data_IF_213463703272
#
_entry.id   IF_213463703272
#
_cell.length_a   1.000
_cell.length_b   1.000
_cell.length_c   1.000
_cell.angle_alpha   90.00
_cell.angle_beta   90.00
_cell.angle_gamma   90.00
#
_symmetry.space_group_name_H-M   'P 1'
#
loop_
_entity.id
_entity.type
_entity.pdbx_description
1 polymer ?
#
# COMPACT_ATOMS: atom_id res chain seq x y z
N UNK A 1 11.24 -8.45 31.79
CA UNK A 1 11.45 -9.17 30.17
C UNK A 1 11.20 -10.61 30.29
N UNK A 2 10.11 -10.80 30.08
CA UNK A 2 9.66 -12.32 29.34
C UNK A 2 9.85 -12.02 28.24
N UNK A 3 10.58 -12.71 27.76
CA UNK A 3 10.48 -13.17 26.01
C UNK A 3 9.17 -14.44 25.71
N UNK A 4 7.85 -13.91 25.69
CA UNK A 4 7.32 -14.96 25.28
C UNK A 4 7.75 -15.98 24.08
N UNK A 5 8.24 -16.77 24.07
CA UNK A 5 8.85 -18.22 23.08
C UNK A 5 7.42 -18.73 22.13
N UNK A 6 6.84 -18.18 21.36
CA UNK A 6 5.48 -19.13 20.73
C UNK A 6 6.39 -20.30 20.40
N UNK A 7 5.37 -21.29 20.87
CA UNK A 7 5.75 -22.20 20.23
C UNK A 7 5.25 -22.89 18.48
N UNK A 8 6.55 -23.70 18.27
CA UNK A 8 6.37 -24.02 16.71
C UNK A 8 4.71 -23.97 16.40
N UNK A 9 4.31 -24.39 16.78
CA UNK A 9 2.63 -25.18 16.96
C UNK A 9 1.98 -23.77 16.97
N UNK A 10 1.87 -22.43 17.68
CA UNK A 10 1.62 -21.31 18.12
C UNK A 10 1.62 -20.25 16.46
N UNK A 11 2.42 -20.72 16.06
CA UNK A 11 3.41 -19.93 14.69
C UNK A 11 3.13 -20.56 13.83
N UNK A 12 2.40 -22.28 13.30
CA UNK A 12 1.78 -22.55 12.30
C UNK A 12 0.42 -22.09 12.43
N UNK A 13 -0.17 -22.13 13.82
CA UNK A 13 -1.94 -21.73 13.69
C UNK A 13 -1.98 -20.13 13.13
N UNK A 14 -0.94 -19.30 14.14
CA UNK A 14 -0.94 -18.02 13.75
C UNK A 14 -0.75 -17.67 12.03
N UNK A 15 -0.07 -18.79 11.19
CA UNK A 15 0.09 -18.59 10.13
C UNK A 15 -1.20 -19.07 8.91
N UNK A 16 -1.78 -19.87 9.36
CA UNK A 16 -3.14 -20.37 9.25
C UNK A 16 -4.74 -19.21 9.55
N UNK A 17 -4.29 -18.64 10.12
CA UNK A 17 -5.25 -17.67 10.63
C UNK A 17 -5.03 -16.46 9.71
N UNK A 18 -3.76 -15.76 9.67
CA UNK A 18 -3.42 -15.02 8.64
C UNK A 18 -3.83 -15.65 7.55
N UNK A 19 -3.35 -17.03 6.61
CA UNK A 19 -3.84 -16.99 5.47
C UNK A 19 -5.39 -17.17 5.54
N UNK A 20 -6.04 -17.55 6.06
CA UNK A 20 -7.65 -17.54 6.27
C UNK A 20 -7.63 -16.37 5.80
N UNK A 21 -7.15 -15.21 7.23
CA UNK A 21 -7.83 -13.82 6.43
C UNK A 21 -7.81 -13.18 5.41
N UNK A 22 -6.35 -13.64 5.02
CA UNK A 22 -5.96 -13.02 3.20
C UNK A 22 -7.18 -13.49 2.17
N UNK A 23 -7.21 -15.05 2.53
CA UNK A 23 -8.03 -15.71 1.67
C UNK A 23 -9.46 -15.12 1.95
N UNK A 24 -9.87 -14.44 2.73
CA UNK A 24 -11.08 -14.10 2.77
C UNK A 24 -11.29 -12.46 1.97
N UNK A 25 -10.28 -12.24 1.58
CA UNK A 25 -9.98 -10.89 0.75
C UNK A 25 -10.39 -10.68 -0.62
N UNK A 26 -11.58 -9.74 -1.67
CA UNK A 26 -11.48 -10.70 -2.64
C UNK A 26 -10.02 -10.16 -3.40
N UNK A 27 -9.95 -10.77 -4.54
CA UNK A 27 -8.48 -10.12 -5.49
C UNK A 27 -8.50 -10.40 -6.57
N UNK A 28 -7.82 -9.62 -7.27
CA UNK A 28 -7.45 -9.77 -8.89
C UNK A 28 -5.91 -10.00 -8.92
N UNK A 29 -5.49 -10.00 -10.33
CA UNK A 29 -4.21 -10.43 -11.05
C UNK A 29 -3.51 -9.06 -11.04
N UNK A 30 -2.64 -8.60 -10.53
CA UNK A 30 -1.93 -7.61 -10.63
C UNK A 30 -0.86 -7.92 -11.84
N UNK A 31 -0.48 -6.61 -12.73
CA UNK A 31 0.25 -6.91 -13.71
C UNK A 31 1.70 -7.53 -13.92
N UNK A 32 1.82 -8.46 -12.42
CA UNK A 32 2.84 -9.12 -12.64
C UNK A 32 2.38 -10.56 -12.14
N UNK A 33 1.08 -10.49 -12.22
CA UNK A 33 0.27 -11.85 -12.14
C UNK A 33 0.61 -12.14 -10.67
N UNK A 34 0.96 -11.34 -10.04
CA UNK A 34 1.14 -11.68 -8.30
C UNK A 34 -0.44 -11.34 -7.93
N UNK A 35 -1.14 -11.72 -6.52
CA UNK A 35 -2.05 -11.16 -6.65
C UNK A 35 -2.58 -10.20 -5.46
N UNK A 36 -3.61 -9.48 -6.01
CA UNK A 36 -3.87 -7.75 -5.88
C UNK A 36 -5.44 -8.66 -4.96
N UNK A 37 -4.79 -7.72 -3.38
CA UNK A 37 -5.82 -8.28 -2.37
C UNK A 37 -6.35 -6.82 -2.17
N UNK A 38 -7.69 -6.82 -2.83
CA UNK A 38 -8.52 -5.57 -1.96
C UNK A 38 -9.57 -6.29 -0.76
N UNK A 39 -8.91 -5.46 0.10
CA UNK A 39 -9.65 -4.95 1.08
C UNK A 39 -10.78 -4.45 0.53
N UNK A 40 -12.46 -5.15 0.34
CA UNK A 40 -13.16 -4.15 0.21
C UNK A 40 -13.38 -3.62 -0.42
N UNK A 41 -12.81 -3.39 -1.54
CA UNK A 41 -12.76 -2.04 -2.77
C UNK A 41 -11.60 -1.13 -2.60
N UNK A 42 -10.92 -1.18 -1.21
CA UNK A 42 -9.90 -0.36 -1.28
C UNK A 42 -8.32 -1.01 -1.41
N UNK A 43 -7.28 -0.39 -2.36
CA UNK A 43 -5.91 -1.45 -1.52
C UNK A 43 -5.81 -1.90 -0.09
N UNK A 44 -5.45 -2.85 0.26
CA UNK A 44 -5.33 -3.49 1.27
C UNK A 44 -4.62 -2.23 2.60
N UNK A 45 -5.59 -1.90 3.33
CA UNK A 45 -5.51 -0.90 4.48
C UNK A 45 -4.11 -1.61 5.18
N UNK A 46 -3.78 -2.45 5.42
CA UNK A 46 -3.16 -3.19 6.32
C UNK A 46 -1.60 -3.27 5.94
N UNK A 47 -1.74 -3.57 4.76
CA UNK A 47 0.01 -3.47 3.76
C UNK A 47 -0.30 -1.97 3.92
N UNK A 48 -0.66 -0.89 3.33
CA UNK A 48 -1.00 0.43 3.84
C UNK A 48 -0.31 0.89 5.50
N UNK A 49 -0.72 0.38 6.57
CA UNK A 49 -0.34 0.77 7.46
C UNK A 49 0.82 0.66 7.82
N UNK A 50 1.33 -0.88 7.44
CA UNK A 50 2.78 -1.46 7.62
C UNK A 50 3.48 -0.25 6.63
N UNK A 51 3.05 -0.57 5.49
CA UNK A 51 4.12 0.51 5.04
C UNK A 51 4.80 2.32 5.35
N UNK A 52 3.07 2.46 5.82
CA UNK A 52 3.44 4.18 6.98
C UNK A 52 4.29 3.61 7.94
N UNK A 53 4.25 2.79 8.99
CA UNK A 53 5.03 2.34 9.72
C UNK A 53 6.38 2.33 9.53
N UNK A 54 7.01 1.31 8.92
CA UNK A 54 8.38 1.39 7.58
C UNK A 54 8.95 2.60 7.28
N UNK A 55 8.23 3.39 6.61
CA UNK A 55 8.81 5.26 6.12
C UNK A 55 8.79 5.77 7.45
N UNK A 56 7.83 6.08 8.25
CA UNK A 56 7.68 7.12 9.38
C UNK A 56 8.96 6.60 9.82
N UNK A 57 9.57 5.36 10.73
CA UNK A 57 10.58 5.03 11.30
C UNK A 57 11.81 5.56 10.67
N UNK A 58 11.61 5.60 9.21
CA UNK A 58 13.17 6.10 8.66
C UNK A 58 13.03 7.37 8.25
N UNK A 59 12.44 8.31 8.71
CA UNK A 59 11.90 9.57 8.86
C UNK A 59 13.00 10.09 9.17
N UNK A 60 13.31 10.97 9.46
CA UNK A 60 14.59 11.88 10.68
C UNK A 60 13.72 13.27 10.49
N UNK A 61 12.87 14.11 11.36
CA UNK A 61 12.75 15.19 11.29
C UNK A 61 13.38 16.18 12.71
N UNK A 62 14.16 16.70 12.48
CA UNK A 62 14.94 17.75 13.42
C UNK A 62 13.19 17.88 14.57
N UNK A 63 14.08 17.41 15.82
CA UNK A 63 13.00 17.33 16.89
C UNK A 63 11.93 16.56 16.84
N UNK A 64 11.87 15.66 16.32
CA UNK A 64 10.82 14.72 15.97
C UNK A 64 11.27 13.21 16.55
N UNK A 65 10.87 12.65 17.62
CA UNK A 65 11.79 11.22 17.90
C UNK A 65 10.81 10.12 16.68
N UNK A 66 11.57 9.26 16.35
CA UNK A 66 11.04 8.39 14.83
C UNK A 66 10.30 7.38 15.84
N UNK A 67 9.17 6.94 15.77
CA UNK A 67 8.51 5.64 16.19
C UNK A 67 9.80 4.14 16.23
N UNK A 68 9.53 3.50 17.44
CA UNK A 68 10.49 3.01 17.86
C UNK A 68 10.03 1.53 17.09
N UNK A 69 8.68 1.15 17.33
CA UNK A 69 7.54 0.51 16.96
C UNK A 69 6.43 0.49 16.14
N UNK A 70 5.80 -0.36 15.85
CA UNK A 70 4.84 -0.38 15.63
C UNK A 70 3.71 -0.22 16.47
N UNK A 71 3.79 -0.76 17.91
CA UNK A 71 3.05 -0.82 19.02
C UNK A 71 2.78 0.84 19.18
N UNK A 72 3.98 1.78 19.25
CA UNK A 72 4.28 2.53 20.16
C UNK A 72 2.98 4.13 19.15
N UNK A 73 3.03 3.30 17.64
CA UNK A 73 2.18 4.19 16.97
C UNK A 73 1.17 3.71 16.57
N UNK A 74 0.53 2.50 16.70
CA UNK A 74 -0.33 1.86 16.68
C UNK A 74 -1.71 2.77 17.33
N UNK A 75 -2.00 3.04 18.31
CA UNK A 75 -3.19 3.40 18.81
C UNK A 75 -3.92 4.77 18.17
N UNK A 76 -2.52 5.82 17.83
CA UNK A 76 -2.21 6.89 17.29
C UNK A 76 -2.63 6.73 16.06
N UNK A 77 -2.76 5.73 14.74
CA UNK A 77 -3.25 5.25 13.67
C UNK A 77 -4.84 5.06 14.09
N UNK A 78 -5.35 4.32 14.53
CA UNK A 78 -6.76 3.84 15.20
C UNK A 78 -7.44 5.17 15.34
N UNK A 79 -6.72 6.13 15.96
CA UNK A 79 -7.04 7.55 16.36
C UNK A 79 -7.40 8.79 15.23
N UNK A 80 -6.92 8.16 13.75
CA UNK A 80 -6.67 8.94 12.49
C UNK A 80 -5.49 9.70 12.68
N UNK A 81 -4.88 10.18 13.48
CA UNK A 81 -3.67 10.72 14.21
C UNK A 81 -2.26 10.06 13.44
N UNK A 82 -2.11 10.59 12.15
CA UNK A 82 -1.01 10.10 11.66
C UNK A 82 -0.86 11.28 10.11
N UNK A 83 0.68 11.36 9.27
CA UNK A 83 1.15 12.12 8.80
C UNK A 83 -0.25 12.05 7.56
N UNK A 84 -0.27 13.43 6.96
CA UNK A 84 -2.08 13.22 5.90
C UNK A 84 -2.74 12.49 6.61
N UNK A 85 -2.95 11.83 7.44
CA UNK A 85 -4.16 11.03 8.39
C UNK A 85 -5.46 11.99 8.27
N UNK A 86 -6.83 11.61 8.90
CA UNK A 86 -6.70 9.72 8.82
C UNK A 86 -6.99 9.23 7.71
N UNK A 87 -6.99 8.37 7.32
CA UNK A 87 -6.55 7.33 6.21
C UNK A 87 -7.72 7.18 5.79
N UNK A 88 -8.98 6.70 6.65
CA UNK A 88 -10.78 6.58 5.59
C UNK A 88 -11.22 7.87 5.02
N UNK A 89 -10.08 9.57 5.32
CA UNK A 89 -10.90 10.29 4.83
C UNK A 89 -9.96 10.75 3.48
N UNK A 90 -9.18 10.51 3.17
CA UNK A 90 -8.54 9.97 1.62
C UNK A 90 -9.19 9.43 0.73
N UNK A 91 -9.77 8.29 1.60
CA UNK A 91 -9.73 6.90 0.86
C UNK A 91 -11.13 7.06 0.07
N UNK A 92 -11.98 7.94 1.16
CA UNK A 92 -13.30 8.16 0.78
C UNK A 92 -13.31 9.62 -0.18
N UNK A 93 -12.42 10.33 0.15
CA UNK A 93 -12.28 11.53 -1.29
C UNK A 93 -11.97 11.02 -2.72
N UNK A 94 -11.21 9.78 -2.64
CA UNK A 94 -10.62 8.98 -4.46
C UNK A 94 -11.69 8.43 -4.26
N UNK A 95 -12.77 7.50 -3.77
CA UNK A 95 -13.51 7.16 -4.20
C UNK A 95 -14.37 7.50 -4.20
N UNK A 96 -15.22 8.77 -3.79
CA UNK A 96 -16.22 9.72 -4.50
C UNK A 96 -15.77 10.82 -5.60
N UNK A 97 -14.56 10.28 -5.95
CA UNK A 97 -13.80 11.09 -7.37
C UNK A 97 -14.12 9.74 -8.43
N UNK A 98 -13.62 9.14 -8.03
CA UNK A 98 -13.90 8.25 -9.19
C UNK A 98 -15.58 7.82 -9.37
N UNK A 99 -15.89 7.77 -8.63
CA UNK A 99 -17.44 7.46 -9.06
C UNK A 99 -17.93 8.79 -10.30
N UNK A 100 -17.57 9.61 -9.93
CA UNK A 100 -17.49 11.34 -11.06
C UNK A 100 -16.97 10.30 -12.78
N UNK A 101 -15.63 9.94 -12.34
CA UNK A 101 -15.12 9.24 -13.38
C UNK A 101 -14.64 8.07 -13.38
N UNK A 102 -15.37 6.88 -13.99
CA UNK A 102 -15.84 5.69 -13.58
C UNK A 102 -14.44 4.54 -14.19
N UNK A 103 -13.24 5.68 -15.22
CA UNK A 103 -12.18 5.06 -16.00
C UNK A 103 -11.74 3.91 -15.34
N UNK A 104 -11.77 2.26 -15.94
CA UNK A 104 -10.75 1.36 -15.63
C UNK A 104 -9.71 1.43 -16.00
N UNK A 105 -8.89 1.56 -14.93
CA UNK A 105 -7.55 1.87 -14.71
C UNK A 105 -6.66 0.66 -14.70
N UNK A 106 -5.95 0.19 -16.08
CA UNK A 106 -4.56 -0.60 -16.50
C UNK A 106 -3.55 0.59 -16.60
N UNK A 107 -2.29 0.17 -16.30
CA UNK A 107 -1.24 0.86 -16.58
C UNK A 107 -0.78 1.15 -18.20
N UNK A 108 -1.57 0.42 -19.00
CA UNK A 108 -1.16 1.16 -20.26
C UNK A 108 -2.30 2.49 -20.59
N UNK A 109 -3.53 2.24 -19.82
CA UNK A 109 -4.66 3.15 -19.69
C UNK A 109 -4.61 4.29 -19.18
N UNK A 110 -3.72 4.56 -18.03
CA UNK A 110 -2.92 5.62 -16.87
C UNK A 110 -2.21 6.12 -17.87
N UNK A 111 -1.24 5.54 -19.12
CA UNK A 111 -0.46 5.97 -19.21
C UNK A 111 -0.63 6.48 -20.38
N UNK A 112 -1.88 6.34 -20.77
CA UNK A 112 -2.02 7.22 -22.35
C UNK A 112 -3.14 8.09 -21.82
N UNK A 113 -3.31 8.20 -21.17
CA UNK A 113 -4.25 9.05 -20.18
C UNK A 113 -3.42 10.31 -19.79
N UNK A 114 -2.54 10.12 -19.13
CA UNK A 114 -1.38 10.86 -18.28
C UNK A 114 -0.92 11.57 -19.65
N UNK A 115 -0.23 10.93 -20.58
CA UNK A 115 0.42 11.31 -22.11
C UNK A 115 -0.28 12.63 -22.64
N UNK A 116 -1.99 11.77 -23.04
CA UNK A 116 -3.04 12.94 -23.49
C UNK A 116 -2.84 14.36 -22.53
N UNK A 117 -3.13 13.72 -21.22
CA UNK A 117 -2.90 15.59 -20.53
C UNK A 117 -1.92 16.25 -20.47
N UNK A 118 -0.68 15.64 -20.70
CA UNK A 118 0.50 16.49 -21.34
C UNK A 118 1.02 17.27 -22.47
N UNK A 119 0.02 16.52 -23.49
CA UNK A 119 -0.34 17.30 -24.71
C UNK A 119 0.83 16.72 -25.44
N UNK A 120 0.98 15.25 -24.62
CA UNK A 120 1.81 14.51 -25.32
C UNK A 120 1.22 13.03 -25.66
N UNK A 121 0.60 12.43 -26.70
CA UNK A 121 -0.07 11.38 -26.85
C UNK A 121 0.39 10.53 -27.58
N UNK A 122 0.89 9.21 -26.83
CA UNK A 122 1.75 8.57 -27.94
C UNK A 122 0.93 8.35 -29.25
N UNK A 123 1.76 8.02 -30.41
CA UNK A 123 1.78 8.16 -31.92
C UNK A 123 1.33 6.40 -31.99
N UNK A 124 0.50 6.09 -32.98
CA UNK A 124 0.31 4.48 -33.26
C UNK A 124 1.50 3.47 -33.87
N UNK A 125 2.68 4.05 -34.18
CA UNK A 125 3.93 3.78 -34.08
C UNK A 125 4.99 3.53 -32.56
N UNK A 126 4.59 4.40 -31.99
CA UNK A 126 4.91 4.34 -30.74
C UNK A 126 4.20 3.36 -29.79
N UNK A 127 3.18 3.01 -30.00
CA UNK A 127 2.21 2.00 -29.57
C UNK A 127 2.45 0.76 -30.24
N UNK A 128 2.85 0.42 -31.88
CA UNK A 128 3.35 -0.72 -32.20
C UNK A 128 5.04 -1.26 -31.51
N UNK A 129 5.57 0.04 -31.46
CA UNK A 129 7.01 -0.55 -30.71
C UNK A 129 7.32 -0.75 -29.92
N UNK A 130 6.55 -0.75 -28.60
CA UNK A 130 5.86 -0.81 -27.09
C UNK A 130 6.57 0.13 -26.60
N UNK A 131 6.68 1.50 -26.90
CA UNK A 131 7.34 2.44 -26.19
C UNK A 131 6.26 2.15 -24.65
N UNK A 132 5.14 2.29 -24.43
CA UNK A 132 4.22 2.10 -23.62
C UNK A 132 4.69 1.35 -22.29
N UNK A 133 5.04 -0.28 -22.66
CA UNK A 133 5.75 -1.37 -22.45
C UNK A 133 7.04 -1.10 -21.64
N UNK A 134 8.04 -0.37 -22.57
CA UNK A 134 9.41 0.15 -22.03
C UNK A 134 8.94 1.23 -21.09
N UNK A 135 8.42 2.61 -20.94
CA UNK A 135 8.10 3.05 -20.01
C UNK A 135 7.43 2.26 -18.87
N UNK A 136 6.63 1.70 -18.63
CA UNK A 136 5.96 0.66 -17.85
C UNK A 136 7.41 0.14 -16.89
N UNK A 137 8.01 -0.77 -17.95
CA UNK A 137 8.70 -1.47 -17.59
C UNK A 137 10.40 -0.79 -17.11
N UNK A 138 10.72 0.92 -17.23
CA UNK A 138 11.45 1.96 -16.96
C UNK A 138 10.98 2.73 -15.33
N UNK A 139 9.39 1.97 -15.10
CA UNK A 139 9.02 3.05 -13.96
C UNK A 139 8.62 1.65 -12.82
N UNK A 140 8.99 0.56 -13.31
CA UNK A 140 8.82 -0.70 -12.37
C UNK A 140 9.21 -0.75 -11.05
N UNK A 141 8.72 -1.11 -10.05
CA UNK A 141 9.36 -1.01 -8.38
C UNK A 141 10.70 -1.83 -8.65
N UNK A 142 10.94 -2.94 -9.49
CA UNK A 142 12.09 -3.47 -9.23
C UNK A 142 13.26 -2.68 -10.15
N UNK A 143 13.09 -1.82 -11.35
CA UNK A 143 13.33 -1.18 -11.91
C UNK A 143 14.13 0.30 -11.02
N UNK A 144 12.89 0.58 -10.52
CA UNK A 144 13.38 2.11 -9.83
C UNK A 144 14.46 1.52 -8.67
N UNK A 145 13.62 0.62 -7.71
CA UNK A 145 14.33 0.22 -6.41
C UNK A 145 16.05 0.17 -6.58
N UNK A 146 16.63 -0.69 -7.96
CA UNK A 146 17.70 -0.91 -8.28
C UNK A 146 18.62 0.10 -8.61
N UNK A 147 18.21 1.45 -9.16
CA UNK A 147 18.44 2.41 -9.55
C UNK A 147 19.66 2.77 -8.76
N UNK A 148 20.86 3.07 -8.83
CA UNK A 148 21.92 4.03 -8.10
C UNK A 148 21.70 4.92 -7.17
N UNK A 149 20.95 5.71 -7.60
CA UNK A 149 20.25 7.07 -6.91
C UNK A 149 19.34 6.38 -5.93
N UNK A 150 18.42 5.37 -5.90
CA UNK A 150 17.18 5.45 -5.16
C UNK A 150 18.23 3.97 -4.09
N UNK A 151 19.28 3.52 -4.38
CA UNK A 151 20.06 2.80 -3.17
C UNK A 151 20.84 3.05 -2.24
N UNK A 152 21.46 4.69 -2.83
CA UNK A 152 22.88 5.05 -2.47
C UNK A 152 22.50 6.68 -2.34
N UNK A 153 21.56 6.92 -2.59
CA UNK A 153 21.12 8.46 -2.40
C UNK A 153 20.39 8.51 -1.35
N UNK A 154 20.47 10.12 -0.87
CA UNK A 154 19.58 10.96 0.49
C UNK A 154 18.68 11.91 -0.34
N UNK A 155 17.95 11.78 0.41
CA UNK A 155 16.55 13.22 0.32
C UNK A 155 16.78 13.67 1.51
N UNK A 156 17.50 14.39 1.61
CA UNK A 156 17.86 15.80 2.29
C UNK A 156 16.35 16.28 3.18
N UNK A 157 15.78 16.83 2.40
CA UNK A 157 14.49 17.28 2.48
C UNK A 157 13.51 16.79 3.52
N UNK A 158 13.71 15.34 4.07
CA UNK A 158 13.32 14.47 4.67
C UNK A 158 14.20 13.96 5.96
N UNK A 159 15.44 14.14 5.70
CA UNK A 159 16.57 13.13 6.65
C UNK A 159 16.32 12.15 6.03
N UNK A 160 15.94 11.22 4.85
CA UNK A 160 15.64 9.96 5.20
C UNK A 160 16.81 9.05 4.02
N UNK A 161 17.78 8.33 3.38
CA UNK A 161 17.92 7.68 2.68
C UNK A 161 16.98 7.43 0.90
N UNK A 162 17.67 7.43 0.15
CA UNK A 162 16.01 7.03 -0.43
C UNK A 162 15.67 5.65 -0.72
N UNK A 163 16.64 4.70 -0.41
CA UNK A 163 16.01 2.90 -0.56
C UNK A 163 15.11 3.35 0.28
N UNK A 164 14.49 3.94 1.60
CA UNK A 164 13.18 4.44 2.42
C UNK A 164 11.66 4.30 1.45
N UNK A 165 12.13 4.89 0.50
CA UNK A 165 10.61 4.61 -1.04
C UNK A 165 10.76 3.37 -0.80
N UNK A 166 11.44 2.60 -1.27
CA UNK A 166 11.83 1.29 -2.03
C UNK A 166 11.61 0.21 -1.19
N UNK A 167 10.56 -0.10 -0.32
CA UNK A 167 11.00 -1.80 0.76
C UNK A 167 10.63 -2.86 0.13
N UNK A 168 9.57 -3.19 -0.35
CA UNK A 168 9.17 -4.33 -0.43
C UNK A 168 7.91 -4.72 -1.84
N UNK A 169 6.98 -3.89 -1.89
CA UNK A 169 5.91 -3.76 -2.81
C UNK A 169 5.24 -5.16 -3.11
N UNK A 170 5.32 -5.65 -1.72
CA UNK A 170 4.27 -7.06 -1.94
C UNK A 170 3.21 -6.73 -1.25
N UNK A 171 2.00 -7.51 -2.10
CA UNK A 171 0.58 -7.57 -1.25
C UNK A 171 0.56 -8.45 -0.11
N UNK A 172 0.21 -8.30 1.22
CA UNK A 172 -0.02 -9.42 2.09
C UNK A 172 1.12 -9.36 3.38
N UNK A 173 2.19 -8.16 2.87
CA UNK A 173 3.41 -8.37 3.62
C UNK A 173 2.87 -8.10 4.84
N UNK A 174 1.83 -7.42 5.29
CA UNK A 174 1.40 -6.80 6.81
C UNK A 174 1.52 -7.98 7.46
N UNK A 175 1.02 -9.08 7.15
CA UNK A 175 1.14 -10.39 8.32
C UNK A 175 2.52 -10.55 8.79
N UNK A 176 3.99 -10.85 8.30
CA UNK A 176 5.08 -10.38 9.34
C UNK A 176 5.09 -9.18 10.24
N UNK A 177 4.34 -8.30 10.08
CA UNK A 177 4.54 -6.81 10.88
C UNK A 177 3.17 -6.36 12.08
N UNK A 178 1.76 -7.30 11.82
CA UNK A 178 1.18 -6.97 12.49
C UNK A 178 0.47 -8.21 13.04
N UNK A 179 -0.09 -8.52 14.55
CA UNK A 179 -0.82 -9.27 15.23
C UNK A 179 -1.83 -9.43 14.30
N UNK A 180 -2.73 -10.83 14.51
CA UNK A 180 -4.25 -10.88 14.24
C UNK A 180 -4.92 -9.66 15.06
N UNK A 181 -5.09 -8.99 16.17
CA UNK A 181 -5.73 -8.48 16.72
C UNK A 181 -5.45 -7.15 16.54
N UNK A 182 -4.40 -6.52 16.06
CA UNK A 182 -4.09 -5.21 15.50
C UNK A 182 -4.45 -5.45 14.39
N UNK A 183 -4.82 -6.18 13.29
CA UNK A 183 -5.28 -6.43 12.10
C UNK A 183 -6.82 -6.25 12.08
N UNK A 184 -7.54 -7.01 12.60
CA UNK A 184 -8.68 -7.20 13.03
C UNK A 184 -9.36 -5.74 13.87
N UNK A 185 -8.58 -5.33 14.87
CA UNK A 185 -9.24 -4.05 15.12
C UNK A 185 -8.96 -2.60 14.06
N UNK A 186 -8.00 -2.74 12.78
CA UNK A 186 -7.69 -1.38 12.34
C UNK A 186 -8.67 -1.67 11.41
N UNK A 187 -9.19 -2.87 10.81
CA UNK A 187 -9.93 -3.10 9.75
C UNK A 187 -11.26 -2.97 10.14
N UNK A 188 -11.92 -3.61 11.82
CA UNK A 188 -12.83 -2.91 12.34
C UNK A 188 -13.33 -1.11 12.31
N UNK A 189 -12.33 -0.37 12.44
CA UNK A 189 -12.29 1.21 12.44
C UNK A 189 -12.65 1.46 11.16
N UNK A 190 -11.83 1.02 9.52
CA UNK A 190 -11.70 1.55 8.89
C UNK A 190 -13.38 1.34 8.12
N UNK A 191 -14.04 -0.25 9.10
CA UNK A 191 -15.11 -0.26 7.88
C UNK A 191 -16.39 0.47 8.83
N UNK A 192 -15.99 0.72 10.14
CA UNK A 192 -17.05 1.59 11.01
C UNK A 192 -16.91 3.38 9.97
N UNK A 193 -15.48 3.42 9.87
CA UNK A 193 -15.66 4.83 9.30
C UNK A 193 -15.99 4.95 8.03
N UNK A 194 -16.17 4.08 6.99
CA UNK A 194 -16.50 3.99 5.87
C UNK A 194 -18.31 3.80 5.76
N UNK A 195 -18.51 3.38 6.63
CA UNK A 195 -19.93 2.66 6.66
C UNK A 195 -20.85 3.51 5.96
N UNK A 196 -21.99 3.74 5.17
CA UNK A 196 -22.94 4.25 4.42
C UNK A 196 -22.26 5.38 3.46
N UNK A 197 -20.88 5.08 2.88
CA UNK A 197 -20.68 5.97 2.07
C UNK A 197 -21.03 5.46 0.50
N UNK A 198 -21.31 3.99 0.57
CA UNK A 198 -22.11 3.73 -1.00
C UNK A 198 -20.31 2.70 -1.00
N UNK A 199 -19.35 2.96 -0.85
CA UNK A 199 -17.90 2.36 -0.98
C UNK A 199 -18.20 0.87 -0.56
N UNK A 200 -18.82 0.16 -1.34
CA UNK A 200 -19.54 -1.34 -1.29
C UNK A 200 -18.24 -2.17 -1.25
N UNK A 201 -17.90 -2.80 0.11
CA UNK A 201 -17.09 -3.34 -0.30
C UNK A 201 -17.04 -5.14 -0.77
N UNK A 202 -17.03 -5.30 -1.95
CA UNK A 202 -17.54 -6.49 -2.75
C UNK A 202 -16.56 -7.81 -2.26
N UNK A 203 -16.68 -8.74 -1.63
CA UNK A 203 -15.97 -10.34 -1.53
C UNK A 203 -16.61 -10.69 -2.77
N UNK A 204 -15.86 -10.75 -3.66
CA UNK A 204 -15.78 -11.95 -4.73
C UNK A 204 -16.38 -12.92 -4.41
N UNK A 205 -17.68 -13.50 -4.77
CA UNK A 205 -18.41 -14.70 -4.99
C UNK A 205 -17.39 -15.46 -5.88
#
# INVERSE_FOLDING_TARGET
>A
MEKNTISSNGESELKDEIQGLLASFPSERNWDGAPLYFYKGVWNPLDQLVSYFHFARKFKRENVKPLSSIDEGFDNVCLGIQSYGPFWDSVLGYWKASLERPDKEDITFSLKKLAEFLGLPFSEKEEKEGVIEEISKLCSFDNLRNLEVNRTGFFESAGAPNSTFFRKAKVGDWCNDLSPSMAECFLKIVEEKLAGSGLSFKVSE
#
